data_IF_771545818949
#
_entry.id   IF_771545818949
#
_cell.length_a   1.000
_cell.length_b   1.000
_cell.length_c   1.000
_cell.angle_alpha   90.00
_cell.angle_beta   90.00
_cell.angle_gamma   90.00
#
_symmetry.space_group_name_H-M   'P 1'
#
loop_
_entity.id
_entity.type
_entity.pdbx_description
1 polymer ?
#
# COMPACT_ATOMS: atom_id res chain seq x y z
N UNK A 1 30.32 -23.30 -21.77
CA UNK A 1 29.95 -22.21 -21.90
C UNK A 1 28.58 -22.65 -20.34
N UNK A 2 29.34 -21.66 -19.63
CA UNK A 2 28.92 -21.83 -18.25
C UNK A 2 27.48 -21.47 -17.97
N UNK A 3 27.13 -22.63 -17.60
CA UNK A 3 25.36 -22.56 -16.46
C UNK A 3 25.72 -22.46 -15.29
N UNK A 4 25.42 -20.63 -15.05
CA UNK A 4 25.36 -20.07 -13.73
C UNK A 4 24.02 -20.32 -13.02
N UNK A 5 24.06 -21.64 -12.59
CA UNK A 5 22.83 -21.75 -11.41
C UNK A 5 23.30 -21.08 -10.19
N UNK A 6 23.16 -19.83 -10.28
CA UNK A 6 22.76 -19.40 -8.81
C UNK A 6 22.70 -20.02 -7.96
N UNK A 7 23.32 -19.95 -7.00
CA UNK A 7 23.06 -20.97 -5.32
C UNK A 7 22.02 -21.15 -4.77
N UNK A 8 21.01 -21.73 -4.11
CA UNK A 8 19.84 -21.78 -3.27
C UNK A 8 20.55 -21.45 -2.08
N UNK A 9 20.00 -20.41 -1.55
CA UNK A 9 19.82 -19.20 -0.40
C UNK A 9 18.79 -18.93 -0.30
N UNK A 10 17.94 -18.99 0.00
CA UNK A 10 16.61 -18.28 1.54
C UNK A 10 15.82 -19.75 1.99
N UNK A 11 16.63 -20.11 3.17
CA UNK A 11 16.00 -20.32 4.36
C UNK A 11 14.52 -21.31 4.06
N UNK A 12 14.52 -21.85 5.29
CA UNK A 12 12.88 -22.68 5.32
C UNK A 12 11.94 -21.60 4.84
N UNK A 13 11.11 -22.22 3.77
CA UNK A 13 9.51 -21.33 3.22
C UNK A 13 9.43 -20.55 4.24
N UNK A 14 9.25 -19.26 3.78
CA UNK A 14 8.45 -18.76 4.53
C UNK A 14 6.94 -18.50 4.28
N UNK A 15 6.07 -19.11 4.99
CA UNK A 15 4.58 -19.49 5.09
C UNK A 15 4.11 -18.16 4.87
N UNK A 16 4.41 -17.56 3.86
CA UNK A 16 3.31 -16.38 3.28
C UNK A 16 2.01 -16.61 2.74
N UNK A 17 1.01 -16.17 3.94
CA UNK A 17 -0.35 -16.75 3.49
C UNK A 17 -1.12 -15.16 2.21
N UNK A 18 -0.56 -15.69 1.14
CA UNK A 18 -1.44 -14.18 0.09
C UNK A 18 -2.86 -14.41 0.44
N UNK A 19 -3.08 -13.53 1.12
CA UNK A 19 -4.56 -12.70 0.92
C UNK A 19 -5.68 -12.66 -0.15
N UNK A 20 -6.44 -13.54 -0.64
CA UNK A 20 -7.49 -13.71 -1.57
C UNK A 20 -7.90 -12.16 -1.97
N UNK A 21 -7.21 -11.25 -3.06
CA UNK A 21 -7.96 -9.91 -3.75
C UNK A 21 -8.62 -9.86 -4.62
N UNK A 22 -10.04 -9.46 -4.35
CA UNK A 22 -10.88 -8.90 -5.61
C UNK A 22 -10.63 -8.31 -6.53
N UNK A 23 -10.75 -8.92 -7.53
CA UNK A 23 -9.93 -8.03 -9.01
C UNK A 23 -10.98 -6.65 -8.87
N UNK A 24 -10.99 -5.90 -8.78
CA UNK A 24 -11.36 -4.45 -9.34
C UNK A 24 -11.40 -3.30 -8.04
N UNK A 25 -11.26 -4.26 -6.36
CA UNK A 25 -10.87 -3.44 -5.59
C UNK A 25 -10.03 -2.75 -4.76
N UNK A 26 -9.50 -2.13 -5.42
CA UNK A 26 -7.71 -1.22 -4.79
C UNK A 26 -8.25 -0.72 -3.42
N UNK A 27 -9.41 -0.54 -2.85
CA UNK A 27 -9.69 0.10 -1.72
C UNK A 27 -9.19 -1.04 -0.53
N UNK A 28 -9.23 -2.31 -1.13
CA UNK A 28 -9.13 -3.57 0.12
C UNK A 28 -7.39 -3.99 0.01
N UNK A 29 -6.46 -3.64 -0.63
CA UNK A 29 -5.21 -3.54 -0.55
C UNK A 29 -5.05 -2.40 0.23
N UNK A 30 -4.28 -2.80 1.47
CA UNK A 30 -3.45 -2.47 2.68
C UNK A 30 -2.44 -1.22 1.36
N UNK A 31 -1.76 -1.87 1.25
CA UNK A 31 -0.85 -1.03 0.10
C UNK A 31 -1.08 0.17 -0.66
N UNK A 32 -2.25 -0.16 -1.10
CA UNK A 32 -3.16 1.01 -2.32
C UNK A 32 -3.39 2.39 -1.27
N UNK A 33 -4.11 1.96 -0.03
CA UNK A 33 -4.45 2.93 0.73
C UNK A 33 -3.61 3.71 1.83
N UNK A 34 -2.54 2.92 1.97
CA UNK A 34 -0.83 3.50 2.25
C UNK A 34 -0.43 4.64 1.16
N UNK A 35 -0.75 4.25 0.21
CA UNK A 35 0.11 5.04 -0.89
C UNK A 35 -1.01 6.34 -0.96
N UNK A 36 -2.35 6.36 -0.99
CA UNK A 36 -3.35 7.45 -0.96
C UNK A 36 -3.20 8.40 0.11
N UNK A 37 -2.55 7.65 1.14
CA UNK A 37 -2.22 8.54 2.47
C UNK A 37 -0.61 9.51 1.94
N UNK A 38 0.00 8.99 1.52
CA UNK A 38 0.82 9.27 0.95
C UNK A 38 1.18 10.03 -0.25
N UNK A 39 0.23 10.26 -0.86
CA UNK A 39 -0.60 11.08 -2.27
C UNK A 39 -0.70 12.50 -1.08
N UNK A 40 -1.81 12.29 -0.70
CA UNK A 40 -2.52 13.47 0.31
C UNK A 40 -1.87 14.16 1.28
N UNK A 41 -0.60 13.43 1.31
CA UNK A 41 0.54 14.18 2.24
C UNK A 41 1.52 15.39 1.49
N UNK A 42 1.65 14.43 -0.02
CA UNK A 42 2.06 15.34 -0.94
C UNK A 42 1.63 16.39 -1.36
N UNK A 43 0.19 16.47 -1.51
CA UNK A 43 -0.09 17.32 -2.15
C UNK A 43 -0.76 18.30 -1.44
N UNK A 44 -0.18 18.46 -0.07
CA UNK A 44 -0.49 19.76 0.96
C UNK A 44 0.94 20.79 0.75
N UNK A 45 1.98 20.05 -0.25
CA UNK A 45 2.60 20.61 -0.20
C UNK A 45 2.35 21.50 -1.50
N UNK A 46 2.08 22.97 -1.55
CA UNK A 46 1.45 23.55 -2.69
C UNK A 46 2.91 24.09 -3.33
N UNK A 47 4.16 24.01 -3.01
CA UNK A 47 5.14 24.49 -3.92
C UNK A 47 5.49 23.63 -4.81
N UNK A 48 5.95 23.97 -5.91
CA UNK A 48 6.12 23.39 -7.37
C UNK A 48 7.84 22.77 -6.59
N UNK A 49 8.08 21.42 -7.48
CA UNK A 49 9.11 20.58 -7.22
C UNK A 49 9.97 21.09 -8.44
N UNK A 50 11.62 20.63 -8.35
CA UNK A 50 12.05 21.71 -9.53
C UNK A 50 13.20 20.78 -10.00
N UNK A 51 13.37 19.61 -9.25
CA UNK A 51 14.40 18.42 -9.59
C UNK A 51 13.39 16.99 -8.48
N UNK A 52 14.07 15.73 -9.70
CA UNK A 52 13.61 15.02 -9.30
C UNK A 52 14.21 14.37 -7.45
N UNK A 53 15.29 14.60 -7.41
CA UNK A 53 15.71 14.66 -5.74
C UNK A 53 14.95 14.86 -4.85
N UNK A 54 14.63 16.05 -5.26
CA UNK A 54 13.49 16.90 -4.56
C UNK A 54 12.56 16.47 -4.35
N UNK A 55 12.25 15.74 -5.31
CA UNK A 55 10.34 14.83 -5.31
C UNK A 55 10.29 13.78 -4.61
N UNK A 56 11.79 13.17 -4.58
CA UNK A 56 11.76 11.92 -4.18
C UNK A 56 11.94 11.83 -2.64
N UNK A 57 12.95 13.36 -2.09
CA UNK A 57 13.11 13.51 -0.39
C UNK A 57 11.21 13.66 -0.36
N UNK A 58 10.59 14.70 -0.67
CA UNK A 58 9.28 15.14 -0.23
C UNK A 58 8.10 13.60 -0.34
N UNK A 59 8.51 12.32 -1.27
CA UNK A 59 7.69 11.40 -0.92
C UNK A 59 8.42 10.94 0.21
N UNK A 60 9.22 10.25 -0.08
CA UNK A 60 10.07 9.78 1.39
C UNK A 60 9.77 10.93 2.92
N UNK A 61 9.98 11.95 2.70
CA UNK A 61 9.25 12.40 4.02
C UNK A 61 7.82 12.23 4.70
N UNK A 62 7.33 12.40 3.30
CA UNK A 62 5.56 11.97 3.30
C UNK A 62 5.36 11.00 3.72
N UNK A 63 6.02 9.86 3.10
CA UNK A 63 6.00 8.28 3.45
C UNK A 63 6.37 8.17 5.26
N UNK A 64 7.50 8.64 6.00
CA UNK A 64 7.89 8.62 6.94
C UNK A 64 7.02 9.58 8.44
N UNK A 65 6.09 10.51 7.35
CA UNK A 65 5.26 10.70 8.35
C UNK A 65 3.76 9.94 8.60
N UNK A 66 3.67 8.71 7.77
CA UNK A 66 2.64 8.55 8.36
C UNK A 66 2.69 7.79 9.39
N UNK A 67 1.31 7.92 10.30
CA UNK A 67 1.90 7.58 12.02
C UNK A 67 1.80 5.77 11.75
N UNK A 68 2.15 5.45 13.00
CA UNK A 68 1.82 3.92 12.69
C UNK A 68 0.14 3.72 13.57
N UNK A 69 -0.35 4.33 14.18
CA UNK A 69 -1.68 4.51 14.71
C UNK A 69 -2.72 4.52 13.31
N UNK A 70 -2.08 5.93 12.28
CA UNK A 70 -2.89 5.84 10.93
C UNK A 70 -2.89 4.36 10.14
N UNK A 71 -1.84 3.37 10.15
CA UNK A 71 -1.57 1.95 9.77
C UNK A 71 -2.31 1.02 10.67
N UNK A 72 -2.35 1.17 11.94
CA UNK A 72 -3.48 0.70 12.85
C UNK A 72 -4.81 0.69 12.52
N UNK A 73 -5.59 1.76 12.42
CA UNK A 73 -6.47 2.32 11.90
C UNK A 73 -6.84 2.17 11.18
N UNK A 74 -6.51 2.04 9.67
CA UNK A 74 -6.48 1.60 8.44
C UNK A 74 -6.89 -0.29 8.82
N UNK A 75 -6.16 -1.17 8.97
CA UNK A 75 -6.28 -2.09 9.26
C UNK A 75 -7.21 -2.60 9.93
N UNK A 76 -7.84 -1.81 11.22
CA UNK A 76 -8.84 -2.31 11.92
C UNK A 76 -10.04 -1.85 11.35
N UNK A 77 -10.35 -0.65 10.23
CA UNK A 77 -10.91 -0.13 9.07
C UNK A 77 -11.14 -1.45 7.86
N UNK A 78 -10.50 -1.90 7.56
CA UNK A 78 -10.68 -3.08 6.59
C UNK A 78 -11.49 -4.05 6.85
N UNK A 79 -11.67 -4.75 7.79
CA UNK A 79 -12.91 -5.53 8.14
C UNK A 79 -14.37 -4.88 7.67
N UNK A 80 -14.42 -3.67 8.50
CA UNK A 80 -15.90 -2.95 7.92
C UNK A 80 -15.44 -2.55 6.36
N UNK A 81 -14.56 -2.09 5.63
CA UNK A 81 -14.83 -2.41 4.39
C UNK A 81 -14.91 -3.29 3.42
N UNK A 82 -14.53 -4.54 4.00
CA UNK A 82 -14.64 -6.06 3.57
C UNK A 82 -16.47 -6.30 3.21
N UNK A 83 -17.04 -6.02 4.75
CA UNK A 83 -18.02 -5.99 4.70
C UNK A 83 -19.10 -5.19 3.98
N UNK A 84 -18.74 -3.72 4.01
CA UNK A 84 -19.19 -2.96 2.97
C UNK A 84 -19.17 -3.23 1.56
N UNK A 85 -18.25 -4.10 0.67
CA UNK A 85 -18.38 -4.89 -0.32
C UNK A 85 -19.25 -5.76 -0.33
N UNK A 86 -19.05 -6.45 0.44
CA UNK A 86 -20.12 -7.99 0.65
C UNK A 86 -21.54 -7.29 0.53
N UNK A 87 -21.86 -6.61 1.14
CA UNK A 87 -23.09 -5.86 1.40
C UNK A 87 -23.84 -5.26 0.39
N UNK A 88 -22.40 -4.32 -0.37
CA UNK A 88 -23.03 -3.89 -1.87
C UNK A 88 -22.75 -4.85 -3.00
N UNK A 89 -22.68 -5.85 -2.61
CA UNK A 89 -22.75 -7.18 -3.69
C UNK A 89 -21.22 -7.22 -4.62
N UNK A 90 -20.10 -6.35 -4.48
CA UNK A 90 -19.32 -6.65 -5.01
C UNK A 90 -19.48 -4.52 -6.01
N UNK A 91 -20.37 -3.98 -5.83
CA UNK A 91 -21.05 -2.64 -6.12
C UNK A 91 -19.43 -1.92 -4.73
N UNK A 92 -19.91 -0.14 -5.67
CA UNK A 92 -19.16 0.97 -4.95
C UNK A 92 -19.42 0.64 -3.44
N UNK A 93 -19.22 0.59 -2.83
CA UNK A 93 -19.08 0.78 -1.40
C UNK A 93 -18.27 2.62 -1.29
N UNK A 94 -18.75 3.46 -0.68
CA UNK A 94 -18.42 5.00 -0.94
C UNK A 94 -17.30 4.98 -0.19
N UNK A 95 -16.35 4.78 0.01
CA UNK A 95 -15.24 4.60 0.86
C UNK A 95 -13.98 4.75 -0.09
#
# INVERSE_FOLDING_TARGET
MHDHMLPVLYGPEKYFRQLPSPARAPNLSPIENVWSMVAERLARHHTPVTTVDELWHRVEAARASVSVHAIQSLFVSMSRRISAVITARGGCSGY
#
